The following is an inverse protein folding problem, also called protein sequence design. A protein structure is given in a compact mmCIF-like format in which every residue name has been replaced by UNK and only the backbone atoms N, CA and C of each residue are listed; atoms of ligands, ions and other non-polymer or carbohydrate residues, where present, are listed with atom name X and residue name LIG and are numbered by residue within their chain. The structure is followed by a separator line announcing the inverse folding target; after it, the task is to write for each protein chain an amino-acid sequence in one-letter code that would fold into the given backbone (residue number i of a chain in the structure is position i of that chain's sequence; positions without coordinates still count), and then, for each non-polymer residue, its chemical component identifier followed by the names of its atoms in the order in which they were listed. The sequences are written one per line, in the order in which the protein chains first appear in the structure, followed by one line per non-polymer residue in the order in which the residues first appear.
data_IF_480952198309
#
_entry.id   IF_480952198309
#
_cell.length_a   1.000
_cell.length_b   1.000
_cell.length_c   1.000
_cell.angle_alpha   90.00
_cell.angle_beta   90.00
_cell.angle_gamma   90.00
#
_symmetry.space_group_name_H-M   'P 1'
#
loop_
_entity.id
_entity.type
_entity.pdbx_description
1 polymer ?
#
# COMPACT_ATOMS: atom_id res chain seq x y z
N UNK A 1 1.28 6.18 -11.49
CA UNK A 1 1.24 4.94 -11.68
C UNK A 1 1.62 4.15 -9.65
N UNK A 2 2.46 4.88 -9.48
CA UNK A 2 2.91 3.82 -8.31
C UNK A 2 1.60 3.88 -7.15
N UNK A 3 1.16 5.05 -6.89
CA UNK A 3 -0.09 4.54 -6.30
C UNK A 3 -1.14 3.35 -6.55
N UNK A 4 -1.63 3.63 -7.83
CA UNK A 4 -2.48 2.17 -8.38
C UNK A 4 -2.04 1.08 -8.27
N UNK A 5 -0.71 0.64 -8.14
CA UNK A 5 -0.02 -0.51 -7.58
C UNK A 5 -0.12 -0.95 -6.23
N UNK A 6 0.00 0.60 -5.33
CA UNK A 6 -0.08 0.16 -4.30
C UNK A 6 -1.32 -0.19 -4.03
N UNK A 7 -2.59 0.61 -4.61
CA UNK A 7 -3.61 0.33 -3.77
C UNK A 7 -4.19 -1.18 -4.36
N UNK A 8 -3.70 -1.80 -5.70
CA UNK A 8 -4.34 -3.20 -6.48
C UNK A 8 -3.25 -4.36 -5.22
N UNK A 9 -2.44 -3.69 -4.74
CA UNK A 9 -1.83 -4.77 -3.50
C UNK A 9 -2.11 -4.51 -2.69
N UNK A 10 -3.00 -3.13 -1.59
CA UNK A 10 -3.50 -3.24 -0.94
C UNK A 10 -5.19 -3.93 -1.24
N UNK A 11 -5.58 -3.88 -2.45
CA UNK A 11 -7.07 -4.66 -2.04
C UNK A 11 -6.92 -6.07 -2.35
N UNK A 12 -5.64 -6.50 -3.29
CA UNK A 12 -5.53 -8.12 -3.21
C UNK A 12 -4.93 -8.21 -1.67
N UNK A 13 -4.22 -7.84 -0.44
CA UNK A 13 -4.18 -7.98 0.51
C UNK A 13 -5.61 -7.61 1.41
N UNK A 14 -6.46 -7.28 1.44
CA UNK A 14 -7.64 -7.08 1.83
C UNK A 14 -7.22 -5.17 3.10
N UNK A 15 -6.50 -4.41 2.93
CA UNK A 15 -5.78 -3.49 3.32
C UNK A 15 -4.47 -4.40 4.42
N UNK A 16 -4.10 -5.20 4.25
CA UNK A 16 -2.61 -5.16 4.97
C UNK A 16 -1.31 -5.17 4.21
N UNK A 17 -1.03 -4.00 4.97
CA UNK A 17 -0.30 -3.47 4.83
C UNK A 17 1.16 -3.99 4.67
N UNK A 18 1.28 -4.99 5.52
CA UNK A 18 2.52 -5.82 5.36
C UNK A 18 2.72 -7.15 4.24
N UNK A 19 1.34 -7.80 4.20
CA UNK A 19 0.97 -8.57 2.67
C UNK A 19 1.59 -7.90 1.60
N UNK A 20 0.84 -6.23 1.61
CA UNK A 20 1.15 -5.56 0.33
C UNK A 20 2.42 -5.46 -0.12
N UNK A 21 3.13 -4.96 1.07
CA UNK A 21 4.76 -4.47 1.23
C UNK A 21 5.61 -5.83 0.72
N UNK A 22 5.11 -7.38 0.98
CA UNK A 22 5.94 -8.16 0.73
C UNK A 22 5.40 -8.08 -1.30
N UNK A 23 4.06 -8.31 -1.58
CA UNK A 23 3.84 -8.26 -2.63
C UNK A 23 4.42 -7.60 -3.89
N UNK A 24 4.60 -6.19 -3.17
CA UNK A 24 5.33 -5.03 -4.10
C UNK A 24 6.56 -5.00 -3.72
N UNK A 25 7.40 -6.24 -3.02
CA UNK A 25 8.52 -6.21 -3.00
C UNK A 25 9.34 -4.76 -2.28
N UNK A 26 8.63 -4.16 -1.07
CA UNK A 26 9.16 -2.92 -1.14
C UNK A 26 8.94 -3.20 0.71
N UNK A 27 10.01 -2.58 1.41
CA UNK A 27 9.97 -2.26 2.58
C UNK A 27 8.43 -1.86 3.44
N UNK A 28 8.52 -2.77 4.38
CA UNK A 28 6.55 -2.28 5.11
C UNK A 28 6.82 -0.32 5.37
N UNK A 29 7.95 -0.02 5.87
CA UNK A 29 8.00 1.09 6.19
C UNK A 29 7.94 1.98 5.35
N UNK A 30 8.55 1.90 4.03
CA UNK A 30 8.24 2.51 3.33
C UNK A 30 6.85 2.56 2.23
N UNK A 31 6.30 1.36 2.32
CA UNK A 31 4.57 1.29 2.07
C UNK A 31 3.83 2.25 3.09
N UNK A 32 4.64 1.80 4.32
CA UNK A 32 3.52 3.10 5.42
C UNK A 32 3.43 4.75 4.80
N UNK A 33 4.80 4.48 4.73
CA UNK A 33 5.15 6.31 4.08
C UNK A 33 4.28 6.19 3.00
N UNK A 34 4.60 5.73 1.91
CA UNK A 34 3.57 6.08 0.89
C UNK A 34 2.18 6.26 1.01
N UNK A 35 1.80 5.39 1.74
CA UNK A 35 0.22 5.60 1.96
C UNK A 35 -0.35 6.44 2.82
N UNK A 36 0.52 6.70 3.35
CA UNK A 36 0.21 8.11 4.17
C UNK A 36 0.66 9.22 3.76
N UNK A 37 1.51 9.49 2.68
CA UNK A 37 2.00 10.79 1.76
C UNK A 37 0.79 10.64 0.52
N UNK A 38 0.38 9.67 0.43
CA UNK A 38 -1.14 9.82 -1.20
C UNK A 38 -2.09 9.50 0.01
N UNK A 39 -1.87 9.52 1.12
CA UNK A 39 -3.62 9.54 1.71
C UNK A 39 -4.32 8.00 1.19
N UNK A 40 -3.81 6.86 0.69
CA UNK A 40 -4.62 5.74 0.19
C UNK A 40 -5.68 5.05 0.79
N UNK A 41 -5.36 5.47 2.57
CA UNK A 41 -6.68 4.76 2.98
C UNK A 41 -7.44 5.52 3.92
N UNK A 42 -7.63 6.59 3.10
CA UNK A 42 -9.20 7.44 3.03
C UNK A 42 -9.97 6.90 2.28
N UNK A 43 -10.82 6.09 2.82
CA UNK A 43 -11.96 5.79 1.63
C UNK A 43 -12.81 6.79 3.12
N UNK A 44 -13.24 7.75 2.31
CA UNK A 44 -15.48 8.01 3.08
C UNK A 44 -16.09 6.73 1.91
#
# INVERSE_FOLDING_TARGET
VETRLIQKALNATFGNVSKASDLLSVKRTTLIEKIKKYQLLETG
#
